data_IF_900049977504
#
_entry.id   IF_900049977504
#
_cell.length_a   1.000
_cell.length_b   1.000
_cell.length_c   1.000
_cell.angle_alpha   90.00
_cell.angle_beta   90.00
_cell.angle_gamma   90.00
#
_symmetry.space_group_name_H-M   'P 1'
#
loop_
_entity.id
_entity.type
_entity.pdbx_description
1 polymer ?
#
# COMPACT_ATOMS: atom_id res chain seq x y z
N UNK A 1 38.32 -14.03 8.87
CA UNK A 1 37.98 -13.59 7.53
C UNK A 1 36.52 -12.82 8.30
N UNK A 2 37.15 -11.48 7.56
CA UNK A 2 36.30 -10.00 8.33
C UNK A 2 35.06 -9.95 7.68
N UNK A 3 34.18 -9.95 8.37
CA UNK A 3 32.43 -9.95 8.07
C UNK A 3 32.71 -7.57 8.29
N UNK A 4 33.21 -7.44 7.59
CA UNK A 4 33.07 -5.46 7.27
C UNK A 4 31.27 -5.04 7.59
N UNK A 5 30.81 -4.89 8.82
CA UNK A 5 29.79 -4.54 8.75
C UNK A 5 29.97 -2.81 8.53
N UNK A 6 29.50 -3.00 7.81
CA UNK A 6 28.99 -1.51 6.44
C UNK A 6 27.52 -0.86 7.25
N UNK A 7 28.02 -0.52 8.36
CA UNK A 7 26.99 0.46 8.92
C UNK A 7 26.80 1.77 7.82
N UNK A 8 26.35 1.36 6.78
CA UNK A 8 26.33 3.20 6.07
C UNK A 8 25.28 3.65 6.86
N UNK A 9 25.13 4.95 7.35
CA UNK A 9 24.65 5.37 7.87
C UNK A 9 23.58 5.98 6.24
N UNK A 10 22.15 4.55 7.77
CA UNK A 10 20.98 5.29 6.79
C UNK A 10 20.07 6.14 6.84
N UNK A 11 21.10 7.17 6.45
CA UNK A 11 20.01 7.97 5.50
C UNK A 11 18.54 7.87 5.36
N UNK A 12 17.43 7.76 5.85
CA UNK A 12 16.59 7.36 5.14
C UNK A 12 16.41 7.47 3.89
N UNK A 13 16.70 6.10 3.00
CA UNK A 13 16.77 6.15 1.53
C UNK A 13 15.16 6.49 1.28
N UNK A 14 14.84 7.88 0.90
CA UNK A 14 13.67 7.80 0.47
C UNK A 14 13.35 7.23 -0.75
N UNK A 15 13.20 5.95 -1.06
CA UNK A 15 12.35 4.88 -2.00
C UNK A 15 11.83 4.37 -1.72
N UNK A 16 11.15 4.51 -3.03
CA UNK A 16 9.52 3.63 -2.82
C UNK A 16 9.71 2.08 -3.43
N UNK A 17 9.11 1.13 -2.44
CA UNK A 17 9.35 -0.14 -2.80
C UNK A 17 8.05 -0.25 -3.59
N UNK A 18 8.55 -1.28 -4.44
CA UNK A 18 7.48 -1.33 -5.76
C UNK A 18 7.28 -3.33 -5.72
N UNK A 19 7.64 -3.64 -4.96
CA UNK A 19 7.70 -5.42 -4.90
C UNK A 19 7.77 -6.06 -3.00
N UNK A 20 7.78 -6.82 -3.03
CA UNK A 20 8.57 -7.74 -1.67
C UNK A 20 8.15 -6.88 -0.01
N UNK A 21 7.12 -6.19 -0.46
CA UNK A 21 6.53 -5.18 0.91
C UNK A 21 6.61 -5.35 2.15
N UNK A 22 7.63 -4.71 2.94
CA UNK A 22 7.79 -4.58 4.68
C UNK A 22 7.34 -4.01 5.16
N UNK A 23 6.71 -3.97 6.73
CA UNK A 23 6.72 -3.47 7.50
C UNK A 23 7.41 -2.28 7.40
N UNK A 24 7.22 -0.33 7.40
CA UNK A 24 8.00 0.93 7.70
C UNK A 24 8.75 0.78 6.03
N UNK A 25 8.11 0.36 5.21
CA UNK A 25 8.40 0.60 3.71
C UNK A 25 7.89 2.10 3.19
N UNK A 26 8.53 2.71 2.56
CA UNK A 26 7.71 3.67 1.94
C UNK A 26 7.29 3.12 0.80
N UNK A 27 5.85 3.50 0.38
CA UNK A 27 5.06 2.98 -0.74
C UNK A 27 4.51 4.29 -1.96
N UNK A 28 3.83 4.19 -2.65
CA UNK A 28 3.31 4.86 -3.49
C UNK A 28 1.93 3.43 -3.67
N UNK A 29 0.98 4.78 -2.91
CA UNK A 29 -0.57 4.13 -2.94
C UNK A 29 -1.71 4.83 -4.29
N UNK A 30 -2.18 3.78 -4.95
CA UNK A 30 -2.63 4.66 -6.18
C UNK A 30 -4.03 3.89 -6.21
N UNK A 31 -5.16 4.94 -6.67
CA UNK A 31 -6.27 4.63 -6.89
C UNK A 31 -6.57 3.77 -7.92
N UNK A 32 -7.17 2.66 -8.23
CA UNK A 32 -7.35 2.13 -9.33
C UNK A 32 -8.62 1.33 -9.38
N UNK A 33 -8.96 2.12 -10.63
CA UNK A 33 -10.33 1.82 -11.20
C UNK A 33 -10.96 0.82 -11.48
N UNK A 34 -10.16 -0.24 -12.19
CA UNK A 34 -11.16 -1.57 -12.20
C UNK A 34 -11.38 -2.11 -10.70
N UNK A 35 -10.96 -2.02 -9.66
CA UNK A 35 -11.01 -2.53 -8.32
C UNK A 35 -11.92 -1.43 -7.61
N UNK A 36 -12.20 -0.28 -8.04
CA UNK A 36 -12.99 0.89 -7.22
C UNK A 36 -12.01 1.05 -5.76
N UNK A 37 -10.88 0.71 -5.96
CA UNK A 37 -10.15 0.68 -4.48
C UNK A 37 -8.20 1.56 -4.76
N UNK A 38 -8.18 1.64 -3.39
CA UNK A 38 -6.63 2.13 -3.60
C UNK A 38 -6.32 0.81 -2.91
N UNK A 39 -4.39 0.56 -4.10
CA UNK A 39 -3.82 -0.27 -4.10
C UNK A 39 -2.22 0.15 -4.14
N UNK A 40 -1.66 -0.32 -3.32
CA UNK A 40 0.13 -0.17 -3.22
C UNK A 40 0.55 -0.53 -5.02
N UNK A 41 1.31 0.48 -6.02
CA UNK A 41 2.18 0.11 -7.08
C UNK A 41 2.96 -0.81 -6.76
N UNK A 42 2.76 -1.58 -7.76
CA UNK A 42 3.45 -2.92 -7.68
C UNK A 42 4.28 -3.76 -8.82
N UNK A 43 5.26 -3.68 -9.24
CA UNK A 43 5.19 -4.41 -10.86
C UNK A 43 5.21 -6.33 -10.41
N UNK A 44 4.77 -6.47 -9.37
CA UNK A 44 4.32 -7.97 -9.26
C UNK A 44 2.73 -8.27 -9.62
N UNK A 45 2.55 -9.94 -9.84
CA UNK A 45 1.32 -10.20 -10.24
C UNK A 45 0.31 -9.97 -8.63
N UNK A 46 0.48 -10.09 -7.96
CA UNK A 46 0.32 -9.89 -6.29
C UNK A 46 -0.40 -8.64 -6.35
N UNK A 47 -2.01 -8.43 -5.91
CA UNK A 47 -2.23 -7.59 -5.55
C UNK A 47 -2.12 -6.75 -3.95
N UNK A 48 -2.20 -5.58 -3.86
CA UNK A 48 -2.02 -5.21 -2.36
C UNK A 48 -3.09 -3.87 -2.14
N UNK A 49 -4.71 -4.42 -1.57
CA UNK A 49 -5.53 -3.23 -1.41
C UNK A 49 -5.10 -2.86 -0.12
N UNK A 50 -5.51 -1.41 -0.25
CA UNK A 50 -5.55 -0.73 1.59
C UNK A 50 -6.53 -1.16 1.84
N UNK A 51 -6.16 -0.95 3.50
CA UNK A 51 -7.19 -0.85 4.16
C UNK A 51 -8.31 -0.25 4.88
N UNK A 52 -9.61 -0.11 4.82
CA UNK A 52 -10.28 1.14 4.84
C UNK A 52 -9.91 1.74 6.02
N UNK A 53 -9.23 1.05 7.02
CA UNK A 53 -8.89 2.01 8.44
C UNK A 53 -8.35 3.40 7.98
N UNK A 54 -7.33 3.28 7.12
CA UNK A 54 -5.89 3.82 6.58
C UNK A 54 -6.53 4.93 5.25
N UNK A 55 -7.85 4.92 5.38
CA UNK A 55 -8.41 5.96 3.72
C UNK A 55 -8.75 7.47 4.75
N UNK A 56 -8.97 7.06 5.80
CA UNK A 56 -9.35 8.45 6.70
C UNK A 56 -7.21 9.29 7.06
N UNK A 57 -6.73 8.06 7.66
CA UNK A 57 -5.24 9.18 7.89
C UNK A 57 -4.92 9.52 7.10
N UNK A 58 -4.68 8.94 5.43
CA UNK A 58 -4.18 9.40 4.36
C UNK A 58 -4.92 10.38 3.76
N UNK A 59 -6.21 10.97 4.25
CA UNK A 59 -6.84 11.68 3.26
C UNK A 59 -7.50 11.82 2.12
N UNK A 60 -7.76 10.27 1.61
CA UNK A 60 -8.45 9.19 0.75
C UNK A 60 -9.88 9.44 0.71
N UNK A 61 -10.45 9.54 1.53
CA UNK A 61 -12.02 9.74 1.69
C UNK A 61 -12.37 11.13 0.64
N UNK A 62 -13.28 10.89 -0.10
CA UNK A 62 -13.18 12.33 -1.14
C UNK A 62 -14.50 13.17 -0.47
N UNK A 63 -14.61 14.33 0.37
CA UNK A 63 -15.09 15.19 0.30
C UNK A 63 -16.41 14.71 -0.03
N UNK A 64 -18.26 15.25 0.12
CA UNK A 64 -19.03 14.99 -0.89
C UNK A 64 -18.83 15.94 -2.09
N UNK A 65 -18.96 14.84 -2.82
CA UNK A 65 -18.76 15.81 -4.46
C UNK A 65 -17.29 16.00 -5.35
N UNK A 66 -16.47 15.74 -4.28
CA UNK A 66 -15.40 16.06 -4.74
C UNK A 66 -14.40 14.39 -5.49
N UNK A 67 -13.66 14.53 -6.44
CA UNK A 67 -12.57 13.81 -7.18
C UNK A 67 -11.98 13.12 -6.06
N UNK A 68 -11.76 11.94 -6.23
CA UNK A 68 -10.58 10.85 -4.94
C UNK A 68 -9.74 11.47 -5.62
N UNK A 69 -8.88 11.60 -4.85
CA UNK A 69 -6.81 12.05 -4.87
C UNK A 69 -6.91 10.33 -5.47
N UNK A 70 -5.65 10.48 -6.73
CA UNK A 70 -5.00 9.53 -7.16
C UNK A 70 -4.30 8.78 -6.95
N UNK A 71 -3.21 9.68 -6.02
CA UNK A 71 -2.25 8.67 -5.24
C UNK A 71 -1.92 9.71 -4.32
N UNK A 72 -1.07 8.79 -3.24
CA UNK A 72 -0.81 9.37 -1.82
C UNK A 72 0.92 8.76 -1.56
N UNK A 73 1.76 9.08 -1.18
CA UNK A 73 2.83 8.27 -0.52
C UNK A 73 2.35 7.88 1.05
N UNK A 74 2.75 6.06 1.61
CA UNK A 74 2.42 6.16 2.77
C UNK A 74 3.44 5.00 3.63
N UNK A 75 3.53 4.58 4.20
CA UNK A 75 4.20 3.52 4.83
C UNK A 75 3.71 2.61 5.53
N UNK A 76 3.94 1.63 5.28
CA UNK A 76 3.36 0.35 5.73
C UNK A 76 3.68 -0.44 6.92
N UNK A 77 2.27 -0.46 7.69
CA UNK A 77 2.45 -0.57 9.43
C UNK A 77 2.34 -2.08 8.94
N UNK A 78 1.04 -2.76 8.32
CA UNK A 78 0.72 -3.88 8.91
C UNK A 78 0.14 -4.59 6.93
N UNK A 79 0.60 -5.67 7.57
CA UNK A 79 0.09 -6.19 5.61
C UNK A 79 -0.44 -7.86 6.45
N UNK A 80 -2.03 -8.04 6.10
CA UNK A 80 -2.82 -9.36 5.98
C UNK A 80 -2.83 -9.87 4.69
N UNK A 81 -3.06 -11.43 4.37
CA UNK A 81 -2.39 -12.31 3.40
C UNK A 81 -3.88 -13.00 3.27
N UNK A 82 -4.88 -12.70 2.11
CA UNK A 82 -6.57 -12.33 2.22
C UNK A 82 -6.87 -13.24 0.70
N UNK A 83 -8.04 -14.21 0.87
CA UNK A 83 -8.24 -14.99 -0.28
C UNK A 83 -9.69 -14.23 -0.47
N UNK A 84 -9.87 -14.28 -1.79
CA UNK A 84 -11.35 -13.56 -2.22
C UNK A 84 -12.21 -14.83 -1.90
N UNK A 85 -13.46 -15.07 -1.18
CA UNK A 85 -14.39 -16.29 -0.62
C UNK A 85 -15.40 -16.17 -1.09
N UNK A 86 -16.11 -15.33 -2.31
CA UNK A 86 -17.38 -14.75 -2.59
C UNK A 86 -16.58 -14.52 -4.03
N UNK A 87 -17.31 -14.64 -5.26
CA UNK A 87 -17.09 -14.11 -6.78
C UNK A 87 -17.44 -12.63 -7.35
N UNK A 88 -18.71 -12.45 -6.10
CA UNK A 88 -19.41 -11.11 -5.59
C UNK A 88 -18.46 -10.54 -4.96
N UNK A 89 -17.20 -9.68 -4.55
CA UNK A 89 -16.89 -9.01 -3.53
C UNK A 89 -16.12 -7.70 -3.75
N UNK A 90 -15.85 -6.90 -2.74
CA UNK A 90 -15.72 -5.65 -2.66
C UNK A 90 -14.60 -5.07 -3.38
N UNK A 91 -13.83 -5.58 -3.77
CA UNK A 91 -12.15 -6.18 -4.68
C UNK A 91 -12.31 -6.12 -5.72
N UNK A 92 -13.59 -6.36 -6.18
CA UNK A 92 -13.96 -7.01 -7.68
C UNK A 92 -12.81 -7.75 -8.42
N UNK A 93 -12.36 -9.03 -7.45
CA UNK A 93 -11.57 -9.74 -7.90
C UNK A 93 -11.96 -11.25 -8.08
N UNK A 94 -11.56 -11.92 -8.79
CA UNK A 94 -12.53 -14.10 -9.02
C UNK A 94 -12.45 -14.25 -7.81
N UNK A 95 -13.59 -15.03 -7.67
CA UNK A 95 -12.98 -16.13 -6.52
C UNK A 95 -11.76 -16.30 -6.35
N UNK A 96 -11.41 -17.09 -5.15
CA UNK A 96 -10.05 -17.72 -4.57
C UNK A 96 -8.98 -16.70 -5.09
N UNK A 97 -9.12 -15.78 -5.89
CA UNK A 97 -7.70 -14.85 -6.24
C UNK A 97 -7.40 -14.09 -4.38
N UNK A 98 -5.83 -14.90 -4.44
CA UNK A 98 -5.25 -14.11 -3.20
C UNK A 98 -4.70 -12.72 -3.37
N UNK A 99 -4.80 -12.09 -2.59
CA UNK A 99 -3.72 -10.71 -1.95
C UNK A 99 -4.07 -10.07 -0.76
N UNK A 100 -2.80 -9.46 -0.92
CA UNK A 100 -2.85 -8.69 0.30
C UNK A 100 -3.59 -7.24 0.87
N UNK A 101 -4.23 -7.00 2.03
CA UNK A 101 -4.56 -6.14 2.46
C UNK A 101 -3.50 -5.44 3.56
N UNK A 102 -3.54 -4.12 3.25
CA UNK A 102 -2.24 -3.61 3.82
C UNK A 102 -3.08 -2.56 4.88
N UNK A 103 -2.72 -2.00 5.81
CA UNK A 103 -2.99 -0.74 6.61
C UNK A 103 -0.99 0.15 6.52
N UNK A 104 -1.77 1.40 6.02
CA UNK A 104 -0.83 2.78 5.73
C UNK A 104 -1.04 3.61 6.79
N UNK A 105 0.07 4.51 6.99
CA UNK A 105 -0.05 5.64 7.31
C UNK A 105 0.72 6.59 6.32
N UNK A 106 -0.22 8.26 7.01
CA UNK A 106 0.74 9.46 5.60
C UNK A 106 2.46 9.03 5.95
N UNK A 107 3.25 9.26 4.77
CA UNK A 107 4.93 9.39 4.85
C UNK A 107 4.46 11.04 5.30
N UNK A 108 4.72 11.58 6.59
CA UNK A 108 5.50 12.84 7.00
C UNK A 108 6.69 13.08 6.89
N UNK A 109 6.73 14.06 5.96
CA UNK A 109 8.11 14.52 5.54
C UNK A 109 7.98 15.83 6.81
N UNK A 110 8.61 15.94 8.11
CA UNK A 110 9.02 17.05 8.01
C UNK A 110 9.49 17.80 7.14
N UNK A 111 8.98 18.89 6.97
CA UNK A 111 9.67 19.80 5.97
C UNK A 111 10.64 20.70 7.00
#
# INVERSE_FOLDING_TARGET
MSQSMSSVSSRHSEKIAIRDFQVGDLVLIILDERHDNYVLFTVGPTLYFLHSESLTALDLKPASGATRRPWVLGKVMEKEYCQAKKAQNRFKVPLGTKFYRVKAVPWNKKV
#
